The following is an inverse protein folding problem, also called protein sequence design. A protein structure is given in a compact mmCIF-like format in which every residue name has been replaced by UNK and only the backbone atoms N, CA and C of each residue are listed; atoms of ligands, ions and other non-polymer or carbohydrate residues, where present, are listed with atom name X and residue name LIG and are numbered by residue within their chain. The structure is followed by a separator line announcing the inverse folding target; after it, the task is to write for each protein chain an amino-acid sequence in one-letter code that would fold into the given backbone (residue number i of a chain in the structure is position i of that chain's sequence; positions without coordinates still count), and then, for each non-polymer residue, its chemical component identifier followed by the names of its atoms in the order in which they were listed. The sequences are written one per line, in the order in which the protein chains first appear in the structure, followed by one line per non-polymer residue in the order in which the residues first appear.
data_IF_636292144861
#
_entry.id   IF_636292144861
#
_cell.length_a   1.000
_cell.length_b   1.000
_cell.length_c   1.000
_cell.angle_alpha   90.00
_cell.angle_beta   90.00
_cell.angle_gamma   90.00
#
_symmetry.space_group_name_H-M   'P 1'
#
loop_
_entity.id
_entity.type
_entity.pdbx_description
1 polymer ?
#
# COMPACT_ATOMS: atom_id res chain seq x y z
N UNK A 1 69.94 30.31 -26.12
CA UNK A 1 71.02 30.87 -25.43
C UNK A 1 71.07 29.16 -24.50
N UNK A 2 71.70 28.65 -24.20
CA UNK A 2 72.53 27.40 -23.71
C UNK A 2 71.64 26.37 -23.02
N UNK A 3 71.90 24.96 -23.35
CA UNK A 3 72.51 24.18 -22.72
C UNK A 3 72.39 23.47 -21.71
N UNK A 4 72.08 22.30 -21.67
CA UNK A 4 72.65 20.93 -21.72
C UNK A 4 72.88 20.45 -20.64
N UNK A 5 72.50 19.13 -20.61
CA UNK A 5 73.78 18.26 -20.22
C UNK A 5 73.15 16.97 -19.81
N UNK A 6 73.44 15.85 -20.53
CA UNK A 6 73.45 14.25 -20.47
C UNK A 6 73.72 13.49 -18.86
N UNK A 7 73.58 12.86 -18.03
CA UNK A 7 74.58 11.47 -17.89
C UNK A 7 73.52 10.44 -17.31
N UNK A 8 74.32 9.45 -18.13
CA UNK A 8 74.40 7.59 -18.65
C UNK A 8 74.42 7.22 -17.12
N UNK A 9 73.64 5.75 -17.28
CA UNK A 9 73.79 4.54 -16.76
C UNK A 9 74.08 4.25 -15.63
N UNK A 10 73.24 3.10 -15.29
CA UNK A 10 74.08 2.09 -15.22
C UNK A 10 72.99 1.20 -15.26
N UNK A 11 73.10 0.02 -15.99
CA UNK A 11 72.14 -1.72 -15.65
C UNK A 11 72.55 -2.23 -14.43
N UNK A 12 71.76 -2.61 -13.94
CA UNK A 12 72.01 -4.16 -13.01
C UNK A 12 70.77 -5.20 -13.37
N UNK A 13 71.38 -5.93 -14.40
CA UNK A 13 70.34 -7.28 -14.28
C UNK A 13 70.49 -8.04 -13.00
N UNK A 14 69.37 -8.67 -12.49
CA UNK A 14 69.61 -9.77 -11.79
C UNK A 14 67.87 -10.81 -11.96
N UNK A 15 68.79 -11.56 -12.55
CA UNK A 15 67.46 -12.57 -12.92
C UNK A 15 67.69 -13.41 -11.19
N UNK A 16 65.85 -13.50 -11.41
CA UNK A 16 65.50 -14.52 -10.26
C UNK A 16 64.21 -15.05 -10.42
N UNK A 17 64.03 -16.39 -10.75
CA UNK A 17 62.95 -16.86 -10.68
C UNK A 17 61.52 -16.92 -10.96
N UNK A 18 60.98 -17.48 -11.71
CA UNK A 18 59.22 -17.66 -12.54
C UNK A 18 58.77 -18.69 -11.05
N UNK A 19 57.96 -18.05 -10.10
CA UNK A 19 57.08 -18.59 -9.68
C UNK A 19 55.42 -18.20 -9.56
N UNK A 20 54.87 -18.76 -11.10
CA UNK A 20 53.69 -18.94 -11.36
C UNK A 20 52.56 -19.07 -9.80
N UNK A 21 52.24 -17.96 -9.21
CA UNK A 21 51.24 -18.59 -8.20
C UNK A 21 49.78 -17.85 -9.32
N UNK A 22 48.96 -19.02 -9.50
CA UNK A 22 47.88 -18.54 -9.94
C UNK A 22 46.95 -18.52 -8.88
N UNK A 23 46.50 -16.77 -8.50
CA UNK A 23 45.65 -16.52 -7.68
C UNK A 23 44.31 -16.56 -8.41
N UNK A 24 43.62 -17.58 -8.00
CA UNK A 24 42.82 -18.00 -8.36
C UNK A 24 41.62 -16.87 -7.65
N UNK A 25 40.82 -15.94 -8.64
CA UNK A 25 40.43 -15.10 -8.27
C UNK A 25 38.90 -15.91 -7.68
N UNK A 26 38.66 -15.77 -6.42
CA UNK A 26 37.40 -16.64 -6.49
C UNK A 26 36.25 -14.73 -6.53
N UNK A 27 35.75 -15.50 -7.51
CA UNK A 27 34.38 -14.20 -7.79
C UNK A 27 33.22 -14.53 -6.67
N UNK A 28 32.50 -13.84 -5.99
CA UNK A 28 31.48 -14.31 -5.07
C UNK A 28 30.51 -14.30 -5.55
N UNK A 29 30.18 -15.27 -6.11
CA UNK A 29 28.34 -15.45 -6.70
C UNK A 29 27.54 -15.78 -5.49
N UNK A 30 28.40 -16.35 -4.69
CA UNK A 30 27.19 -16.77 -3.19
C UNK A 30 26.96 -15.58 -2.36
N UNK A 31 27.25 -14.16 -3.08
CA UNK A 31 26.39 -12.99 -2.19
C UNK A 31 25.09 -12.55 -2.61
N UNK A 32 24.16 -12.99 -3.03
CA UNK A 32 23.09 -12.25 -4.24
C UNK A 32 21.74 -12.88 -3.46
N UNK A 33 22.16 -14.35 -3.55
CA UNK A 33 21.36 -15.35 -3.21
C UNK A 33 20.72 -15.63 -1.95
N UNK A 34 22.21 -15.53 -0.95
CA UNK A 34 22.08 -15.43 0.47
C UNK A 34 21.40 -13.90 1.47
N UNK A 35 21.82 -12.50 0.49
CA UNK A 35 21.06 -11.14 0.94
C UNK A 35 20.16 -11.39 0.46
N UNK A 36 19.70 -12.23 -0.59
CA UNK A 36 18.02 -11.80 -0.95
C UNK A 36 17.16 -12.84 -0.21
N UNK A 37 17.53 -14.04 0.30
CA UNK A 37 17.01 -14.70 1.73
C UNK A 37 16.95 -13.86 2.56
N UNK A 38 17.84 -13.10 3.11
CA UNK A 38 17.94 -12.49 4.21
C UNK A 38 16.87 -11.09 4.29
N UNK A 39 16.83 -10.66 3.10
CA UNK A 39 16.02 -9.17 2.93
C UNK A 39 14.42 -9.93 2.66
N UNK A 40 14.35 -11.14 2.59
CA UNK A 40 13.07 -11.68 2.26
C UNK A 40 12.83 -12.81 3.52
N UNK A 41 13.39 -13.02 4.99
CA UNK A 41 13.71 -13.62 5.29
C UNK A 41 12.27 -12.80 6.40
N UNK A 42 11.36 -14.24 6.89
CA UNK A 42 9.93 -13.05 7.55
C UNK A 42 10.14 -12.94 8.44
N UNK A 43 10.31 -11.54 8.35
CA UNK A 43 10.45 -10.61 9.51
C UNK A 43 9.96 -10.81 10.72
N UNK A 44 10.62 -11.05 11.83
CA UNK A 44 9.46 -11.84 13.00
C UNK A 44 8.16 -12.34 12.97
N UNK A 45 8.04 -13.65 13.24
CA UNK A 45 6.47 -14.30 13.41
C UNK A 45 6.14 -13.56 14.62
N UNK A 46 5.97 -12.65 14.53
CA UNK A 46 5.31 -11.82 15.85
C UNK A 46 3.81 -12.88 16.21
N UNK A 47 4.01 -13.30 17.59
CA UNK A 47 3.22 -14.13 18.14
C UNK A 47 1.62 -13.82 17.45
N UNK A 48 1.41 -12.90 16.93
CA UNK A 48 -0.13 -11.93 16.29
C UNK A 48 -0.38 -12.65 14.75
N UNK A 49 0.69 -13.43 14.27
CA UNK A 49 0.80 -13.64 12.58
C UNK A 49 0.30 -15.39 12.75
N UNK A 50 -1.36 -15.89 12.25
CA UNK A 50 -1.48 -16.77 12.58
C UNK A 50 -0.60 -18.03 11.73
N UNK A 51 -0.24 -19.14 12.15
CA UNK A 51 0.21 -20.08 11.84
C UNK A 51 -0.01 -20.39 10.29
N UNK A 52 1.24 -20.97 9.16
CA UNK A 52 0.76 -21.02 8.03
C UNK A 52 0.95 -19.74 7.09
N UNK A 53 1.28 -18.34 7.76
CA UNK A 53 1.19 -17.06 6.92
C UNK A 53 2.68 -16.85 6.97
N UNK A 54 3.15 -15.62 6.06
CA UNK A 54 4.40 -15.31 5.76
C UNK A 54 3.78 -13.73 5.54
N UNK A 55 4.79 -13.08 6.73
CA UNK A 55 5.11 -11.41 6.39
C UNK A 55 5.95 -10.91 5.94
N UNK A 56 6.14 -10.30 5.59
CA UNK A 56 7.33 -9.71 4.53
C UNK A 56 7.21 -8.02 4.42
N UNK A 57 7.91 -7.42 5.35
CA UNK A 57 8.33 -6.21 5.41
C UNK A 57 9.29 -5.63 4.37
N UNK A 58 8.82 -4.41 3.43
CA UNK A 58 9.78 -4.14 2.52
C UNK A 58 9.65 -2.82 2.02
N UNK A 59 10.88 -2.17 2.18
CA UNK A 59 10.82 -0.25 2.61
C UNK A 59 10.58 -0.31 0.79
N UNK A 60 9.60 0.93 0.34
CA UNK A 60 9.67 1.19 -0.38
C UNK A 60 11.02 1.88 -1.50
N UNK A 61 12.19 2.14 -0.66
CA UNK A 61 13.27 2.63 -1.03
C UNK A 61 14.11 1.50 -1.54
N UNK A 62 13.88 -0.16 -1.05
CA UNK A 62 14.62 -1.06 -1.38
C UNK A 62 14.15 -1.32 -2.50
N UNK A 63 12.74 -1.25 -3.30
CA UNK A 63 12.13 -1.33 -4.24
C UNK A 63 12.61 -1.04 -5.39
N UNK A 64 12.63 0.63 -4.98
CA UNK A 64 12.72 1.74 -6.08
C UNK A 64 13.62 2.63 -4.93
N UNK A 65 15.04 3.00 -5.43
CA UNK A 65 16.23 3.75 -4.96
C UNK A 65 15.58 5.55 -4.73
N UNK A 66 15.11 5.77 -5.82
CA UNK A 66 14.27 6.95 -6.48
C UNK A 66 13.10 7.44 -5.53
N UNK A 67 12.65 6.47 -4.94
CA UNK A 67 11.34 6.40 -3.70
C UNK A 67 12.22 7.28 -2.42
N UNK A 68 11.80 8.41 -1.93
CA UNK A 68 12.68 9.21 -0.82
C UNK A 68 11.71 9.38 0.13
N UNK A 69 10.01 9.76 -0.23
CA UNK A 69 8.93 10.11 0.95
C UNK A 69 8.43 8.64 1.44
N UNK A 70 7.92 9.01 2.45
CA UNK A 70 6.90 7.79 3.08
C UNK A 70 7.82 6.58 3.09
N UNK A 71 8.78 6.65 3.49
CA UNK A 71 9.69 5.31 3.18
C UNK A 71 9.71 4.24 4.68
N UNK A 72 8.56 3.79 5.22
CA UNK A 72 7.98 3.25 6.06
C UNK A 72 7.51 1.77 5.31
N UNK A 73 7.76 0.61 6.00
CA UNK A 73 7.67 -0.75 5.15
C UNK A 73 6.19 -0.65 4.58
N UNK A 74 6.15 -1.14 3.29
CA UNK A 74 5.12 -2.47 2.98
C UNK A 74 5.07 -3.47 3.58
N UNK A 75 3.87 -3.71 3.62
CA UNK A 75 3.60 -5.01 4.01
C UNK A 75 2.62 -6.30 3.23
N UNK A 76 3.75 -7.54 2.90
CA UNK A 76 3.53 -8.36 2.25
C UNK A 76 2.95 -9.63 2.90
N UNK A 77 1.62 -9.83 2.77
CA UNK A 77 0.94 -11.29 3.42
C UNK A 77 0.83 -12.62 2.54
N UNK A 78 1.13 -13.83 2.28
CA UNK A 78 1.07 -14.98 1.95
C UNK A 78 0.83 -15.87 2.77
N UNK A 79 -0.36 -16.94 2.62
CA UNK A 79 -0.62 -17.93 2.95
C UNK A 79 -0.08 -19.03 2.26
N UNK A 80 0.66 -20.02 2.81
CA UNK A 80 1.29 -21.28 2.92
C UNK A 80 0.35 -21.90 1.81
N UNK A 81 -0.73 -21.57 2.07
CA UNK A 81 -2.04 -23.28 1.36
C UNK A 81 -2.92 -21.99 -0.07
N UNK A 82 -2.37 -20.99 -0.11
CA UNK A 82 -2.87 -20.12 -1.32
C UNK A 82 -2.75 -20.77 -2.78
N UNK A 83 -3.77 -21.23 -3.48
CA UNK A 83 -3.32 -21.49 -5.08
C UNK A 83 -2.43 -20.22 -5.75
N UNK A 84 -1.69 -20.58 -6.88
CA UNK A 84 -1.39 -20.05 -7.83
C UNK A 84 -2.41 -18.95 -8.64
N UNK A 85 -3.55 -18.96 -8.47
CA UNK A 85 -4.74 -18.32 -8.71
C UNK A 85 -5.29 -17.19 -8.09
N UNK A 86 -5.23 -17.29 -6.92
CA UNK A 86 -5.40 -16.38 -5.56
C UNK A 86 -5.26 -15.04 -6.50
N UNK A 87 -6.38 -13.90 -5.63
CA UNK A 87 -6.45 -13.03 -6.51
C UNK A 87 -5.50 -12.11 -5.49
N UNK A 88 -5.06 -10.38 -5.80
CA UNK A 88 -3.73 -9.66 -5.21
C UNK A 88 -5.05 -8.39 -4.00
N UNK A 89 -5.34 -8.38 -2.85
CA UNK A 89 -5.96 -7.33 -2.22
C UNK A 89 -4.49 -6.47 -1.93
N UNK A 90 -5.17 -4.95 -2.65
CA UNK A 90 -3.70 -4.02 -1.70
C UNK A 90 -4.92 -3.02 -0.91
N UNK A 91 -4.74 -2.93 0.32
CA UNK A 91 -4.89 -2.09 1.11
C UNK A 91 -3.85 -0.59 1.36
N UNK A 92 -4.70 0.63 1.37
CA UNK A 92 -4.07 1.78 1.61
C UNK A 92 -4.32 2.36 2.79
N UNK A 93 -4.21 2.94 3.82
CA UNK A 93 -3.86 3.54 4.92
C UNK A 93 -4.31 4.92 5.13
N UNK A 94 -4.36 5.20 6.38
CA UNK A 94 -5.48 6.76 6.41
C UNK A 94 -4.28 7.36 6.03
N UNK A 95 -4.56 8.81 6.61
CA UNK A 95 -3.49 10.09 6.89
C UNK A 95 -2.47 10.06 8.06
N UNK A 96 -1.10 9.86 7.74
CA UNK A 96 -0.19 9.17 8.68
C UNK A 96 -0.59 8.00 9.46
N UNK A 97 -0.87 6.96 8.81
CA UNK A 97 -0.79 5.83 8.91
C UNK A 97 0.17 5.34 8.72
N UNK A 98 0.76 3.94 8.53
CA UNK A 98 1.13 3.02 7.87
C UNK A 98 0.45 1.60 7.97
N UNK A 99 0.55 0.71 6.91
CA UNK A 99 0.01 -0.78 6.61
C UNK A 99 0.03 -1.47 8.08
N UNK A 100 1.24 -1.46 8.64
CA UNK A 100 1.25 -2.33 10.02
C UNK A 100 0.44 -1.49 10.91
N UNK A 101 -0.77 -0.57 10.54
CA UNK A 101 -1.30 -0.19 11.82
C UNK A 101 -2.70 -0.72 11.67
N UNK A 102 -2.68 -1.58 10.71
CA UNK A 102 -3.88 -2.17 10.24
C UNK A 102 -3.85 -3.79 10.09
N UNK A 103 -2.95 -4.20 10.61
CA UNK A 103 -2.31 -6.39 10.30
C UNK A 103 -3.31 -6.52 10.52
N UNK A 104 -4.23 -6.77 11.68
CA UNK A 104 -5.48 -7.47 12.12
C UNK A 104 -6.46 -7.41 10.56
N UNK A 105 -6.72 -6.25 10.04
CA UNK A 105 -7.42 -6.57 8.53
C UNK A 105 -6.64 -7.25 7.42
N UNK A 106 -5.24 -6.97 7.45
CA UNK A 106 -4.61 -7.56 6.34
C UNK A 106 -4.34 -8.90 6.85
N UNK A 107 -4.45 -9.31 7.88
CA UNK A 107 -4.56 -10.89 8.10
C UNK A 107 -6.12 -11.41 7.87
N UNK A 108 -7.21 -10.87 7.56
CA UNK A 108 -8.55 -11.05 7.61
C UNK A 108 -8.41 -11.34 6.29
N UNK A 109 -7.78 -10.49 4.90
CA UNK A 109 -7.54 -10.30 3.62
C UNK A 109 -7.25 -11.73 3.20
N UNK A 110 -5.89 -12.03 3.78
CA UNK A 110 -5.66 -13.79 3.83
C UNK A 110 -5.84 -14.24 3.87
N UNK A 111 -6.80 -14.18 5.39
CA UNK A 111 -7.79 -15.49 5.70
C UNK A 111 -8.78 -15.66 4.61
N UNK A 112 -9.58 -14.72 4.10
CA UNK A 112 -10.26 -14.46 2.73
C UNK A 112 -9.54 -15.24 1.83
N UNK A 113 -8.27 -15.60 1.50
CA UNK A 113 -7.94 -16.13 0.49
C UNK A 113 -7.42 -15.44 -0.69
N UNK A 114 -6.80 -13.92 -0.45
CA UNK A 114 -5.95 -12.93 -1.14
C UNK A 114 -4.68 -12.94 -0.58
N UNK A 115 -3.52 -13.01 -1.58
CA UNK A 115 -2.41 -12.27 -1.41
C UNK A 115 -2.14 -10.75 -0.97
N UNK A 116 -1.78 -10.52 -0.02
CA UNK A 116 -1.82 -9.04 0.46
C UNK A 116 -0.87 -8.31 0.28
N UNK A 117 -1.29 -7.23 0.10
CA UNK A 117 -0.18 -5.85 0.05
C UNK A 117 -1.01 -4.60 0.52
N UNK A 118 -0.21 -4.29 2.18
CA UNK A 118 -0.47 -3.00 3.06
C UNK A 118 0.94 -2.24 2.21
N UNK A 119 -0.08 -1.30 0.78
CA UNK A 119 1.03 -0.54 0.67
C UNK A 119 1.04 0.82 1.17
N UNK A 120 2.49 1.15 1.23
CA UNK A 120 2.78 2.21 1.75
C UNK A 120 2.90 3.84 0.60
N UNK A 121 2.33 4.99 0.85
CA UNK A 121 2.05 5.72 -0.14
C UNK A 121 2.18 7.18 0.87
N UNK A 122 2.65 8.39 0.08
CA UNK A 122 2.16 9.49 0.60
C UNK A 122 0.94 9.75 1.23
N UNK A 123 0.87 9.50 2.61
CA UNK A 123 -0.63 10.04 2.72
C UNK A 123 -0.28 11.27 4.31
N UNK A 124 0.84 12.12 4.14
CA UNK A 124 0.86 12.75 5.11
C UNK A 124 -0.34 13.92 4.83
N UNK A 125 -1.09 14.21 3.83
CA UNK A 125 -2.32 15.36 3.99
C UNK A 125 -2.96 14.18 3.41
N UNK A 126 -4.53 14.63 3.80
CA UNK A 126 -5.30 14.34 3.36
C UNK A 126 -6.10 15.27 1.95
N UNK A 127 -7.17 14.61 1.19
CA UNK A 127 -8.38 15.79 0.13
C UNK A 127 -9.07 16.62 1.41
N UNK A 128 -9.58 15.61 2.27
CA UNK A 128 -10.33 16.86 2.94
C UNK A 128 -9.47 17.91 3.48
N UNK A 129 -8.51 17.82 4.03
CA UNK A 129 -7.53 18.27 4.67
C UNK A 129 -7.22 19.88 3.42
N UNK A 130 -6.72 19.14 2.26
CA UNK A 130 -6.17 20.09 0.97
C UNK A 130 -7.58 20.78 0.00
N UNK A 131 -8.20 20.32 -0.29
CA UNK A 131 -9.66 19.93 -1.16
C UNK A 131 -10.88 20.40 -0.46
N UNK A 132 -11.16 20.64 0.73
CA UNK A 132 -12.17 20.45 1.06
C UNK A 132 -12.66 22.44 1.72
N UNK A 133 -11.48 23.04 2.07
CA UNK A 133 -11.63 24.32 1.78
C UNK A 133 -11.39 25.09 0.93
N UNK A 134 -11.12 24.57 -0.63
CA UNK A 134 -11.20 25.17 -1.51
C UNK A 134 -12.05 24.85 -2.14
N UNK A 135 -12.80 26.01 -3.11
CA UNK A 135 -14.21 26.59 -3.65
C UNK A 135 -13.72 25.61 -5.07
N UNK A 136 -12.99 25.40 -5.60
CA UNK A 136 -13.31 24.51 -6.84
C UNK A 136 -13.48 23.03 -6.62
N UNK A 137 -14.51 22.53 -6.74
CA UNK A 137 -15.25 21.00 -6.26
C UNK A 137 -14.10 19.81 -7.10
N UNK A 138 -13.16 20.78 -8.23
CA UNK A 138 -12.62 20.02 -9.14
C UNK A 138 -11.15 19.66 -8.29
N UNK A 139 -10.68 20.32 -7.59
CA UNK A 139 -9.47 20.10 -6.28
C UNK A 139 -9.38 18.38 -6.47
N UNK A 140 -10.00 18.07 -5.65
CA UNK A 140 -10.40 16.88 -5.71
C UNK A 140 -9.71 15.72 -6.33
N UNK A 141 -10.28 15.94 -7.63
CA UNK A 141 -9.95 14.97 -9.08
C UNK A 141 -8.56 15.40 -9.21
N UNK A 142 -8.52 16.40 -9.05
CA UNK A 142 -6.66 16.83 -9.54
C UNK A 142 -5.54 15.71 -8.83
N UNK A 143 -6.45 16.43 -7.03
CA UNK A 143 -5.35 15.52 -5.82
C UNK A 143 -5.73 14.13 -5.90
N UNK A 144 -6.64 13.36 -6.34
CA UNK A 144 -6.65 11.78 -6.02
C UNK A 144 -5.83 11.54 -7.89
N UNK A 145 -5.83 12.21 -8.29
CA UNK A 145 -5.39 11.63 -9.75
C UNK A 145 -3.81 12.05 -9.97
N UNK A 146 -3.44 12.77 -9.36
CA UNK A 146 -1.67 13.06 -9.18
C UNK A 146 -1.53 11.83 -8.25
N UNK A 147 -1.39 11.61 -6.72
CA UNK A 147 -1.58 10.98 -5.67
C UNK A 147 -1.57 9.46 -6.27
N UNK A 148 -2.54 9.22 -6.91
CA UNK A 148 -2.82 7.61 -7.65
C UNK A 148 -2.21 7.32 -8.67
N UNK A 149 -2.53 7.94 -9.34
CA UNK A 149 -1.63 7.63 -10.95
C UNK A 149 -0.24 8.73 -11.34
N UNK A 150 -0.22 9.74 -11.01
CA UNK A 150 0.90 10.59 -11.30
C UNK A 150 1.05 11.80 -12.24
N UNK A 151 -0.26 11.46 -12.91
CA UNK A 151 -0.81 11.91 -14.29
C UNK A 151 -0.97 13.21 -14.93
N UNK A 152 -1.46 14.20 -13.47
CA UNK A 152 -2.25 15.44 -12.95
C UNK A 152 -1.49 16.56 -12.48
N UNK A 153 -1.01 17.78 -13.02
CA UNK A 153 -0.53 18.41 -12.68
C UNK A 153 -1.54 19.26 -11.35
N UNK A 154 -1.28 19.25 -9.93
CA UNK A 154 -1.77 20.03 -9.13
C UNK A 154 -0.89 20.99 -8.04
N UNK A 155 -1.02 22.08 -8.09
CA UNK A 155 -0.55 22.61 -7.16
C UNK A 155 -1.08 22.40 -5.44
N UNK A 156 -2.24 21.44 -5.01
CA UNK A 156 -2.26 21.79 -3.85
C UNK A 156 -1.32 20.55 -3.35
N UNK A 157 -0.70 19.44 -3.80
CA UNK A 157 0.05 18.51 -3.75
C UNK A 157 1.28 18.35 -4.28
N UNK A 158 2.39 18.17 -4.11
CA UNK A 158 3.75 18.26 -4.42
C UNK A 158 4.59 16.75 -4.69
N UNK A 159 3.21 15.35 -4.66
CA UNK A 159 3.64 14.48 -5.20
C UNK A 159 4.23 13.82 -6.57
N UNK A 160 5.36 13.64 -6.66
CA UNK A 160 6.13 13.41 -7.73
C UNK A 160 5.52 11.58 -8.51
N UNK A 161 5.50 12.02 -10.08
CA UNK A 161 5.02 10.62 -10.58
C UNK A 161 5.56 9.45 -10.32
N UNK A 162 7.21 9.87 -10.10
CA UNK A 162 7.54 8.09 -9.49
C UNK A 162 7.29 7.89 -7.94
N UNK A 163 6.25 8.79 -7.33
CA UNK A 163 6.17 8.10 -5.96
C UNK A 163 4.60 8.47 -6.14
N UNK A 164 3.93 7.95 -7.18
CA UNK A 164 2.63 7.46 -6.81
C UNK A 164 1.93 6.19 -6.99
N UNK A 165 0.91 6.18 -5.96
CA UNK A 165 0.30 4.79 -5.68
C UNK A 165 0.16 3.94 -6.79
N UNK A 166 0.11 4.30 -8.10
CA UNK A 166 -0.03 3.10 -9.01
C UNK A 166 1.72 2.64 -9.88
N UNK A 167 2.80 3.56 -9.75
CA UNK A 167 3.76 3.17 -9.54
C UNK A 167 4.82 2.44 -8.56
N UNK A 168 4.29 2.96 -7.30
CA UNK A 168 5.33 2.12 -5.94
C UNK A 168 3.88 0.41 -6.49
N UNK A 169 2.91 0.36 -6.42
CA UNK A 169 2.68 -0.85 -6.28
C UNK A 169 3.16 -1.45 -7.47
N UNK A 170 3.07 -1.04 -8.90
CA UNK A 170 3.99 -1.54 -10.12
C UNK A 170 5.47 -2.09 -10.06
N UNK A 171 6.31 -1.29 -8.98
CA UNK A 171 7.31 -1.37 -8.96
C UNK A 171 7.81 -2.33 -7.86
N UNK A 172 6.39 -2.74 -6.51
CA UNK A 172 6.59 -3.66 -5.78
C UNK A 172 6.18 -5.25 -5.98
N UNK A 173 5.36 -5.05 -7.80
CA UNK A 173 4.70 -6.39 -7.77
C UNK A 173 5.74 -6.68 -8.92
N UNK A 174 6.93 -5.92 -9.32
CA UNK A 174 7.99 -6.68 -9.85
C UNK A 174 9.36 -7.25 -9.65
N UNK A 175 9.62 -6.54 -8.37
CA UNK A 175 10.54 -7.08 -7.12
C UNK A 175 9.74 -8.26 -6.39
N UNK A 176 9.00 -8.39 -6.02
CA UNK A 176 8.26 -9.70 -5.79
C UNK A 176 7.93 -10.54 -6.54
N UNK A 177 7.73 -10.53 -7.81
CA UNK A 177 8.25 -11.87 -8.77
C UNK A 177 9.69 -11.82 -9.22
N UNK A 178 10.58 -10.79 -9.35
CA UNK A 178 11.82 -11.21 -9.24
C UNK A 178 12.52 -12.27 -7.86
N UNK A 179 12.14 -11.57 -6.64
CA UNK A 179 12.35 -12.52 -5.38
C UNK A 179 11.77 -14.23 -5.80
N UNK A 180 10.54 -14.12 -5.55
CA UNK A 180 10.11 -14.98 -5.64
C UNK A 180 9.01 -15.45 -6.65
N UNK A 181 10.16 -15.85 -7.00
CA UNK A 181 9.33 -16.53 -8.86
C UNK A 181 8.30 -17.46 -8.62
N UNK A 182 8.44 -18.49 -7.91
CA UNK A 182 7.17 -19.14 -7.80
C UNK A 182 5.72 -18.90 -6.94
N UNK A 183 6.45 -17.57 -6.85
CA UNK A 183 4.60 -16.89 -6.18
C UNK A 183 4.24 -16.59 -7.35
N UNK A 184 4.46 -15.96 -8.20
CA UNK A 184 3.94 -15.63 -9.50
C UNK A 184 2.99 -13.90 -9.33
N UNK A 185 4.04 -13.41 -9.07
CA UNK A 185 3.67 -11.93 -8.44
C UNK A 185 3.48 -11.18 -9.91
N UNK A 186 4.03 -11.44 -10.97
CA UNK A 186 3.74 -11.19 -12.18
C UNK A 186 2.93 -11.03 -12.86
N UNK A 187 1.33 -12.00 -12.34
CA UNK A 187 0.54 -12.14 -12.73
C UNK A 187 -0.66 -10.89 -12.59
N UNK A 188 -0.22 -10.32 -11.81
CA UNK A 188 -1.17 -9.28 -11.39
C UNK A 188 -0.41 -7.52 -11.86
N UNK A 189 0.21 -7.98 -12.90
CA UNK A 189 0.77 -6.50 -14.40
C UNK A 189 -0.04 -7.49 -15.53
N UNK A 190 -0.02 -6.18 -16.29
CA UNK A 190 -0.53 -6.41 -17.48
C UNK A 190 0.15 -5.10 -18.71
N UNK A 191 0.84 -6.14 -19.61
CA UNK A 191 1.89 -4.71 -20.08
C UNK A 191 3.05 -3.98 -19.06
N UNK A 192 3.67 -4.83 -17.81
CA UNK A 192 3.88 -3.55 -17.01
C UNK A 192 3.25 -2.82 -15.96
N UNK A 193 2.17 -2.84 -16.08
CA UNK A 193 1.15 -1.91 -14.89
C UNK A 193 0.30 -2.98 -14.65
N UNK A 194 -0.28 -2.48 -13.13
CA UNK A 194 -1.21 -3.22 -12.42
C UNK A 194 -2.11 -3.82 -13.26
N UNK A 195 -2.33 -5.30 -13.19
CA UNK A 195 -3.84 -5.46 -13.62
C UNK A 195 -5.10 -5.40 -12.54
N UNK A 196 -5.86 -4.59 -12.88
CA UNK A 196 -6.69 -3.82 -11.99
C UNK A 196 -7.54 -4.71 -11.75
N UNK A 197 -8.02 -5.56 -12.72
CA UNK A 197 -9.23 -6.67 -12.90
C UNK A 197 -9.19 -7.97 -11.67
N UNK A 198 -7.47 -8.47 -11.72
CA UNK A 198 -7.25 -9.06 -10.60
C UNK A 198 -6.99 -8.67 -9.12
N UNK A 199 -7.08 -7.49 -8.85
CA UNK A 199 -6.66 -6.53 -7.51
C UNK A 199 -8.39 -6.16 -7.29
N UNK A 200 -8.25 -6.56 -5.99
CA UNK A 200 -9.37 -6.05 -5.16
C UNK A 200 -8.33 -4.32 -4.45
N UNK A 201 -9.33 -3.64 -4.03
CA UNK A 201 -8.82 -2.56 -3.26
C UNK A 201 -9.13 -2.13 -2.12
N UNK A 202 -8.54 -2.03 -1.15
CA UNK A 202 -9.28 -1.51 0.37
C UNK A 202 -8.31 -0.48 0.82
N UNK A 203 -9.19 0.19 1.55
CA UNK A 203 -8.40 1.71 2.56
C UNK A 203 -9.39 1.89 3.44
N UNK A 204 -8.70 2.54 4.80
CA UNK A 204 -9.08 3.41 5.54
C UNK A 204 -8.69 5.05 5.77
N UNK A 205 -10.05 5.74 5.73
CA UNK A 205 -9.68 6.96 5.88
C UNK A 205 -9.61 7.36 4.38
N UNK A 206 -8.75 8.39 4.36
CA UNK A 206 -7.84 8.69 2.80
C UNK A 206 -7.69 7.92 2.13
N UNK A 207 -7.01 6.48 2.56
CA UNK A 207 -6.99 5.39 1.61
C UNK A 207 -8.48 4.82 0.92
N UNK A 208 -9.18 4.56 1.72
CA UNK A 208 -10.83 4.44 1.37
C UNK A 208 -11.58 5.33 -0.13
N UNK A 209 -11.01 6.59 0.65
CA UNK A 209 -11.01 7.18 -0.50
C UNK A 209 -10.05 7.35 -1.97
N UNK A 210 -8.99 6.70 -1.70
CA UNK A 210 -7.22 6.00 -3.07
C UNK A 210 -8.53 5.05 -3.33
N UNK A 211 -9.19 3.84 -2.35
CA UNK A 211 -9.60 2.60 -3.09
C UNK A 211 -10.62 3.07 -3.94
N UNK A 212 -11.69 4.09 -4.08
CA UNK A 212 -12.66 4.24 -4.03
C UNK A 212 -12.55 5.13 -5.65
N UNK A 213 -11.49 5.64 -5.59
CA UNK A 213 -11.04 6.75 -6.87
C UNK A 213 -10.75 5.65 -7.60
N UNK A 214 -9.71 4.51 -7.34
CA UNK A 214 -9.53 3.78 -8.08
C UNK A 214 -10.08 2.78 -8.67
N UNK A 215 -11.85 2.66 -7.94
CA UNK A 215 -13.06 1.65 -8.43
C UNK A 215 -13.33 2.53 -9.34
N UNK A 216 -13.69 3.83 -9.34
CA UNK A 216 -14.00 4.56 -10.46
C UNK A 216 -13.61 4.92 -12.12
N UNK A 217 -12.10 5.01 -11.58
CA UNK A 217 -11.35 4.85 -12.71
C UNK A 217 -11.20 3.60 -13.41
N UNK A 218 -10.89 2.49 -12.45
CA UNK A 218 -10.50 1.26 -13.44
C UNK A 218 -11.52 -0.10 -13.00
N UNK A 219 -11.91 -0.98 -13.71
CA UNK A 219 -12.15 -2.16 -13.65
C UNK A 219 -11.44 -3.02 -12.40
N UNK A 220 -11.77 -2.71 -10.99
CA UNK A 220 -11.53 -3.86 -10.23
C UNK A 220 -12.26 -4.76 -9.83
N UNK A 221 -11.27 -6.18 -9.28
CA UNK A 221 -12.11 -7.23 -8.69
C UNK A 221 -13.11 -6.50 -7.53
N UNK A 222 -12.90 -5.95 -6.58
CA UNK A 222 -13.66 -5.71 -5.32
C UNK A 222 -13.08 -4.28 -4.96
N UNK A 223 -13.78 -2.76 -4.42
CA UNK A 223 -13.68 -1.55 -3.76
C UNK A 223 -14.21 -2.02 -2.31
N UNK A 224 -13.23 -1.63 -1.36
CA UNK A 224 -13.73 -1.82 -0.03
C UNK A 224 -12.88 -0.79 0.93
N UNK A 225 -14.24 0.17 0.84
CA UNK A 225 -14.47 1.36 1.60
C UNK A 225 -14.40 1.47 3.09
N UNK A 226 -13.65 1.59 3.98
CA UNK A 226 -13.84 1.66 5.25
C UNK A 226 -13.32 3.29 5.76
N UNK A 227 -14.43 3.79 6.06
CA UNK A 227 -14.35 5.10 6.96
C UNK A 227 -14.09 6.53 5.93
N UNK A 228 -14.18 5.89 4.17
CA UNK A 228 -13.20 7.29 3.30
C UNK A 228 -14.43 7.55 2.17
N UNK A 229 -13.93 8.01 0.91
CA UNK A 229 -14.83 8.53 0.14
C UNK A 229 -15.92 9.68 0.11
N UNK A 230 -15.19 10.87 1.07
CA UNK A 230 -16.53 11.88 0.60
C UNK A 230 -15.86 13.14 0.74
N UNK A 231 -15.23 13.46 -0.46
CA UNK A 231 -14.41 14.11 -0.85
C UNK A 231 -15.43 15.17 -1.47
N UNK A 232 -16.05 16.68 -0.80
CA UNK A 232 -16.47 17.60 -1.11
C UNK A 232 -15.65 19.16 -0.65
N UNK A 233 -16.51 19.88 -1.68
CA UNK A 233 -16.12 21.58 -0.93
C UNK A 233 -16.62 21.57 0.40
N UNK A 234 -16.42 21.75 1.51
CA UNK A 234 -16.87 21.98 3.09
C UNK A 234 -18.11 22.69 2.93
N UNK A 235 -17.51 24.22 2.55
CA UNK A 235 -18.36 25.40 2.90
C UNK A 235 -20.17 25.40 2.05
N UNK A 236 -19.59 24.48 1.00
CA UNK A 236 -20.93 24.27 -0.17
C UNK A 236 -21.51 23.15 -0.06
N UNK A 237 -21.40 22.33 0.50
CA UNK A 237 -21.37 20.94 0.16
C UNK A 237 -21.74 20.13 -1.19
N UNK A 238 -20.99 21.17 -2.73
CA UNK A 238 -20.61 20.36 -3.44
C UNK A 238 -19.66 19.23 -3.60
N UNK A 239 -20.16 17.73 -4.01
CA UNK A 239 -19.46 16.59 -4.25
C UNK A 239 -18.31 16.95 -5.18
N UNK A 240 -17.38 16.37 -4.91
CA UNK A 240 -15.97 16.07 -5.98
C UNK A 240 -17.08 15.75 -7.17
N UNK A 241 -16.31 15.96 -8.68
CA UNK A 241 -17.17 15.37 -9.78
C UNK A 241 -17.11 13.63 -10.01
N UNK A 242 -15.75 13.45 -9.01
CA UNK A 242 -15.42 11.79 -9.77
C UNK A 242 -16.41 11.26 -8.40
N UNK A 243 -16.75 11.56 -7.01
CA UNK A 243 -18.22 10.95 -6.23
C UNK A 243 -19.23 10.93 -7.13
N UNK A 244 -19.50 12.16 -8.09
CA UNK A 244 -21.06 11.85 -9.03
C UNK A 244 -20.50 11.17 -10.40
N UNK A 245 -19.89 10.74 -10.59
CA UNK A 245 -19.36 10.03 -12.03
C UNK A 245 -19.41 8.67 -12.16
N UNK A 246 -19.85 8.38 -13.12
CA UNK A 246 -20.07 6.61 -13.32
C UNK A 246 -19.29 6.00 -12.96
N UNK A 247 -18.79 4.64 -12.28
CA UNK A 247 -17.94 3.60 -11.74
C UNK A 247 -17.56 3.03 -12.91
N UNK A 248 -16.10 2.83 -13.25
CA UNK A 248 -15.83 1.73 -13.95
C UNK A 248 -16.01 0.80 -13.63
N UNK A 249 -15.64 0.27 -12.18
CA UNK A 249 -16.61 -0.54 -11.66
C UNK A 249 -17.53 -1.09 -11.37
N UNK A 250 -18.14 -1.78 -11.93
CA UNK A 250 -19.70 -2.37 -11.29
C UNK A 250 -20.04 -2.24 -9.91
N UNK A 251 -21.40 -1.39 -10.04
CA UNK A 251 -21.57 -1.31 -8.24
C UNK A 251 -21.82 -2.59 -7.83
N UNK A 252 -22.15 -3.70 -8.27
CA UNK A 252 -22.27 -4.96 -6.69
C UNK A 252 -21.01 -5.40 -6.52
N UNK A 253 -19.74 -4.51 -7.03
CA UNK A 253 -18.50 -4.92 -6.42
C UNK A 253 -18.01 -4.20 -5.50
N UNK A 254 -18.84 -3.06 -4.70
CA UNK A 254 -18.61 -2.42 -4.13
C UNK A 254 -18.88 -1.97 -2.83
N UNK A 255 -18.29 -2.28 -1.63
CA UNK A 255 -18.88 -2.26 -0.41
C UNK A 255 -18.09 -1.51 0.46
N UNK A 256 -18.22 -0.89 1.47
CA UNK A 256 -17.95 -0.19 2.37
C UNK A 256 -18.68 -0.42 4.24
N UNK A 257 -17.83 0.33 5.04
CA UNK A 257 -18.27 0.36 6.08
C UNK A 257 -17.68 1.67 6.94
N UNK A 258 -18.50 2.71 7.63
CA UNK A 258 -18.86 3.60 8.65
C UNK A 258 -18.81 3.48 10.04
N UNK A 259 -18.62 4.13 11.23
CA UNK A 259 -18.89 3.83 12.21
C UNK A 259 -20.13 4.53 12.76
N UNK A 260 -21.07 4.53 13.37
CA UNK A 260 -22.27 5.70 13.07
C UNK A 260 -22.13 6.78 14.19
N UNK A 261 -20.92 6.09 15.08
CA UNK A 261 -20.70 8.18 16.20
C UNK A 261 -19.30 8.49 15.74
N UNK A 262 -18.92 8.17 14.42
CA UNK A 262 -17.66 8.60 13.97
C UNK A 262 -17.60 9.90 13.17
N UNK A 263 -17.07 11.12 13.48
CA UNK A 263 -17.61 12.48 13.31
C UNK A 263 -18.26 13.05 11.94
N UNK A 264 -18.02 11.94 10.80
CA UNK A 264 -18.06 11.99 9.36
C UNK A 264 -19.14 11.27 9.17
N UNK A 265 -19.67 10.52 10.15
CA UNK A 265 -20.69 9.26 9.61
C UNK A 265 -21.27 10.15 8.44
N UNK A 266 -22.23 10.85 8.80
CA UNK A 266 -23.37 11.51 7.36
C UNK A 266 -22.93 11.85 6.39
N UNK A 267 -21.42 12.18 5.91
CA UNK A 267 -20.68 12.61 5.38
C UNK A 267 -20.51 11.43 4.29
N UNK A 268 -20.25 10.41 5.22
CA UNK A 268 -19.78 8.66 4.22
C UNK A 268 -21.30 8.26 4.04
N UNK A 269 -22.16 8.26 4.57
CA UNK A 269 -23.44 7.87 4.59
C UNK A 269 -23.87 8.54 3.30
N UNK A 270 -24.17 10.06 3.04
CA UNK A 270 -24.42 10.29 1.95
C UNK A 270 -23.49 10.17 1.03
N UNK A 271 -22.23 10.36 0.73
CA UNK A 271 -21.17 9.86 -0.28
C UNK A 271 -21.66 8.31 -0.62
N UNK A 272 -21.33 7.02 0.08
CA UNK A 272 -21.90 6.37 -0.48
C UNK A 272 -23.40 6.27 -1.25
N UNK A 273 -24.06 6.50 -0.68
CA UNK A 273 -25.71 6.92 -1.18
C UNK A 273 -25.19 7.38 -2.63
N UNK A 274 -24.20 8.75 -2.81
CA UNK A 274 -24.58 9.50 -3.97
C UNK A 274 -23.68 8.50 -5.03
N UNK A 275 -22.77 7.87 -4.36
CA UNK A 275 -21.81 6.42 -5.52
C UNK A 275 -22.33 5.48 -6.15
N UNK A 276 -23.78 5.52 -5.39
CA UNK A 276 -24.50 3.68 -5.79
C UNK A 276 -24.23 2.88 -5.12
N UNK A 277 -23.39 2.80 -4.15
CA UNK A 277 -22.97 1.53 -3.17
C UNK A 277 -24.77 0.83 -2.77
N UNK A 278 -24.55 -0.16 -3.22
CA UNK A 278 -26.10 -1.12 -2.87
C UNK A 278 -25.64 -0.86 -0.95
N UNK A 279 -27.23 -0.69 -0.49
CA UNK A 279 -27.56 -0.90 1.12
C UNK A 279 -26.97 -1.78 1.78
N UNK A 280 -27.24 -2.80 0.88
CA UNK A 280 -27.09 -4.75 1.48
C UNK A 280 -25.40 -4.29 1.39
N UNK A 281 -24.42 -3.77 0.71
CA UNK A 281 -23.25 -3.93 0.82
C UNK A 281 -22.14 -3.15 1.75
N UNK A 282 -23.14 -2.39 2.57
CA UNK A 282 -22.37 -0.79 3.44
C UNK A 282 -22.60 -1.68 5.18
N UNK A 283 -21.76 -1.91 5.94
CA UNK A 283 -21.50 -2.17 7.45
C UNK A 283 -21.82 -0.90 7.95
N UNK A 284 -22.61 -1.00 9.11
CA UNK A 284 -22.38 -0.06 9.94
C UNK A 284 -22.13 -0.05 11.53
N UNK A 285 -20.96 0.29 11.65
CA UNK A 285 -20.22 -0.50 13.11
C UNK A 285 -21.00 0.30 14.33
N UNK A 286 -20.72 -0.28 15.22
CA UNK A 286 -21.78 0.20 16.47
C UNK A 286 -20.72 -0.04 17.94
N UNK A 287 -19.88 -1.09 17.86
CA UNK A 287 -19.14 -1.02 19.11
C UNK A 287 -18.16 0.11 19.39
N UNK A 288 -18.07 0.29 20.90
CA UNK A 288 -17.33 1.07 21.50
C UNK A 288 -15.89 0.86 21.02
N UNK A 289 -14.74 1.92 20.69
CA UNK A 289 -13.27 1.52 20.49
C UNK A 289 -12.76 0.64 21.88
N UNK A 290 -11.69 -0.04 21.37
CA UNK A 290 -10.93 -0.57 22.36
C UNK A 290 -10.14 0.34 23.49
N UNK A 291 -10.50 0.61 24.87
CA UNK A 291 -9.78 1.78 25.43
C UNK A 291 -8.50 1.74 25.69
N UNK A 292 -7.81 0.41 25.83
CA UNK A 292 -6.43 -0.13 25.58
C UNK A 292 -5.33 0.98 25.15
N UNK A 293 -5.22 1.38 24.29
CA UNK A 293 -4.45 1.97 23.60
C UNK A 293 -4.78 3.93 23.73
N UNK A 294 -3.44 4.32 23.94
CA UNK A 294 -3.17 5.78 24.10
C UNK A 294 -3.11 6.15 22.83
N UNK A 295 -4.13 6.39 21.97
CA UNK A 295 -3.98 7.56 20.77
C UNK A 295 -3.60 9.09 21.12
N UNK A 296 -3.18 9.80 20.12
CA UNK A 296 -2.83 10.82 20.13
C UNK A 296 -4.71 11.50 20.51
N UNK A 297 -4.34 12.63 21.33
CA UNK A 297 -5.50 13.47 21.41
C UNK A 297 -5.97 14.34 20.45
N UNK A 298 -6.99 14.12 20.03
CA UNK A 298 -8.23 14.88 19.19
C UNK A 298 -8.18 14.12 17.78
N UNK A 299 -7.94 12.84 18.06
CA UNK A 299 -7.95 11.33 17.04
C UNK A 299 -9.61 10.99 17.43
N UNK A 300 -10.56 11.26 16.81
CA UNK A 300 -11.13 10.28 16.60
C UNK A 300 -11.88 8.68 16.59
N UNK A 301 -12.09 8.12 17.62
CA UNK A 301 -11.23 6.76 18.06
C UNK A 301 -12.34 6.04 17.21
N UNK A 302 -13.36 6.44 16.89
CA UNK A 302 -14.61 5.61 16.28
C UNK A 302 -14.05 5.34 14.81
N UNK A 303 -13.83 6.85 14.17
CA UNK A 303 -13.12 6.46 13.22
C UNK A 303 -12.14 5.55 12.54
N UNK A 304 -10.76 5.57 13.39
CA UNK A 304 -9.85 4.78 13.38
C UNK A 304 -9.98 3.03 13.74
N UNK A 305 -11.06 2.84 15.01
CA UNK A 305 -11.73 1.36 14.96
C UNK A 305 -11.79 0.92 14.36
N UNK A 306 -12.06 1.83 12.81
CA UNK A 306 -12.39 0.39 11.62
C UNK A 306 -11.33 -0.17 11.73
N UNK A 307 -10.26 -0.38 11.20
CA UNK A 307 -9.53 -1.28 10.97
C UNK A 307 -7.96 -1.22 11.64
N UNK A 308 -7.64 0.00 12.88
CA UNK A 308 -6.30 0.53 13.24
C UNK A 308 -5.98 -0.88 14.68
N UNK A 309 -5.15 -1.27 14.94
CA UNK A 309 -4.68 -2.62 16.22
C UNK A 309 -4.58 -1.48 16.93
N UNK A 310 -4.76 -1.83 18.18
CA UNK A 310 -5.36 -1.47 19.44
C UNK A 310 -6.47 -0.72 19.53
N UNK A 311 -7.06 -0.13 18.75
CA UNK A 311 -8.24 1.02 19.11
C UNK A 311 -9.59 -0.33 18.08
N UNK A 312 -9.05 -1.04 17.17
CA UNK A 312 -10.37 -1.62 17.11
C UNK A 312 -11.12 -2.94 18.01
N UNK A 313 -12.29 -2.99 18.24
CA UNK A 313 -12.66 -3.96 19.46
C UNK A 313 -12.38 -5.03 19.30
N UNK A 314 -12.64 -5.49 20.69
CA UNK A 314 -11.86 -7.03 20.54
C UNK A 314 -13.39 -7.80 21.55
N UNK A 315 -12.96 -8.98 21.15
CA UNK A 315 -14.44 -9.93 21.24
C UNK A 315 -13.99 -10.49 22.59
N UNK A 316 -14.85 -11.78 23.68
CA UNK A 316 -14.19 -12.52 25.00
C UNK A 316 -12.87 -13.20 24.59
N UNK A 317 -12.44 -13.14 23.57
CA UNK A 317 -11.41 -14.19 23.18
C UNK A 317 -9.98 -13.38 22.38
N UNK A 318 -10.10 -11.90 22.99
CA UNK A 318 -9.00 -10.71 22.24
C UNK A 318 -9.60 -11.09 21.16
N UNK A 319 -9.96 -11.38 19.91
CA UNK A 319 -10.01 -11.30 18.71
C UNK A 319 -10.79 -9.96 18.31
N UNK A 320 -10.64 -9.59 16.96
CA UNK A 320 -10.90 -8.50 16.91
C UNK A 320 -12.72 -8.81 16.17
N UNK A 321 -13.18 -8.05 17.12
CA UNK A 321 -15.07 -8.11 17.12
C UNK A 321 -15.22 -7.80 15.51
N UNK A 322 -14.68 -6.73 14.83
CA UNK A 322 -15.10 -6.60 13.45
C UNK A 322 -15.20 -7.87 12.64
N UNK A 323 -14.55 -8.92 13.08
CA UNK A 323 -13.68 -9.69 11.83
C UNK A 323 -15.12 -10.78 11.05
N UNK A 324 -16.23 -11.07 11.35
CA UNK A 324 -17.10 -11.35 10.59
C UNK A 324 -17.72 -9.77 9.86
N UNK A 325 -17.81 -8.61 9.62
CA UNK A 325 -18.19 -7.56 9.26
C UNK A 325 -16.88 -7.49 8.42
N UNK A 326 -15.60 -7.58 8.35
CA UNK A 326 -14.71 -7.86 7.28
C UNK A 326 -14.56 -9.00 6.84
N UNK A 327 -14.70 -10.10 6.97
CA UNK A 327 -14.72 -11.71 6.16
C UNK A 327 -16.01 -10.97 5.11
N UNK A 328 -17.06 -10.45 5.43
CA UNK A 328 -18.41 -9.91 4.32
C UNK A 328 -18.05 -8.81 3.50
N UNK A 329 -17.04 -7.71 3.85
CA UNK A 329 -16.61 -7.13 2.96
C UNK A 329 -15.40 -7.65 1.86
N UNK A 330 -14.56 -7.91 2.34
CA UNK A 330 -13.70 -8.96 1.82
C UNK A 330 -14.17 -9.72 0.55
N UNK A 331 -15.31 -10.68 0.92
CA UNK A 331 -15.72 -12.08 0.48
C UNK A 331 -14.44 -12.83 -0.04
N UNK A 332 -14.13 -13.27 -1.35
CA UNK A 332 -13.32 -14.69 -1.59
C UNK A 332 -12.14 -14.22 -2.49
N UNK A 333 -11.04 -14.49 -1.88
CA UNK A 333 -10.07 -13.93 -3.27
C UNK A 333 -9.71 -15.15 -4.03
N UNK A 334 -10.82 -15.91 -3.69
CA UNK A 334 -10.10 -17.30 -4.67
C UNK A 334 -10.47 -17.31 -6.06
#
# INVERSE_FOLDING_TARGET
MHAGVCAAALCVAIAIGAGSVAAQEQTPKESKSELTKELLAPIHTSPDVAPGMQVYQILPSDVDPSIKRFNKPNIVLVKDDLPPTANLLVFFPGTGGDPNMSLPFLIAGANAGYRVIGLMYDNGVSDPQTCGPNPDPACSDRFREKRIFGDAESADIDDLPNESIENRLMKLLHYLDQLQPDQHWGRYLTSGLPNWSRIAVAGHSQGGGVAAYIGKKRVVLRVINLSGAWDRVEATKVWAPWITSASATPLDRWYAAYHQKESRADAMKAAYAVIGIPSAHIRVFTLEPNPANKMPAGLDLYHVSMSVTGVTPLDANGQPAYAADWAFLLGSGK
#
